data_IF_031252603624
#
_entry.id   IF_031252603624
#
_cell.length_a   1.000
_cell.length_b   1.000
_cell.length_c   1.000
_cell.angle_alpha   90.00
_cell.angle_beta   90.00
_cell.angle_gamma   90.00
#
_symmetry.space_group_name_H-M   'P 1'
#
loop_
_entity.id
_entity.type
_entity.pdbx_description
1 polymer ?
#
# COMPACT_ATOMS: atom_id res chain seq x y z
N UNK A 1 7.95 -61.00 25.80
CA UNK A 1 8.77 -60.13 25.46
C UNK A 1 8.10 -59.02 24.30
N UNK A 2 8.20 -57.68 24.73
CA UNK A 2 7.15 -57.01 24.05
C UNK A 2 7.65 -55.96 24.43
N UNK A 3 8.40 -55.30 23.00
CA UNK A 3 10.04 -54.04 22.57
C UNK A 3 8.26 -53.06 22.99
N UNK A 4 8.57 -52.05 23.28
CA UNK A 4 8.04 -50.87 23.14
C UNK A 4 8.51 -49.77 22.30
N UNK A 5 8.23 -48.99 21.58
CA UNK A 5 9.03 -47.85 20.65
C UNK A 5 8.48 -46.96 21.36
N UNK A 6 9.04 -46.25 22.32
CA UNK A 6 8.74 -44.50 22.42
C UNK A 6 9.24 -44.26 20.88
N UNK A 7 7.85 -43.95 20.61
CA UNK A 7 7.79 -42.38 19.72
C UNK A 7 8.64 -40.79 20.48
N UNK A 8 9.33 -40.50 20.06
CA UNK A 8 9.74 -39.19 20.53
C UNK A 8 9.31 -37.80 20.00
N UNK A 9 8.53 -37.50 20.48
CA UNK A 9 7.39 -36.16 20.11
C UNK A 9 8.67 -35.25 20.42
N UNK A 10 8.93 -34.72 18.69
CA UNK A 10 9.84 -33.36 18.56
C UNK A 10 8.20 -32.30 18.55
N UNK A 11 8.37 -31.24 19.55
CA UNK A 11 7.75 -29.72 20.11
C UNK A 11 8.20 -29.62 19.27
N UNK A 12 7.79 -28.93 17.83
CA UNK A 12 8.29 -28.47 17.16
C UNK A 12 7.84 -26.59 17.69
N UNK A 13 8.87 -25.63 17.80
CA UNK A 13 8.67 -24.33 18.38
C UNK A 13 7.93 -23.28 17.65
N UNK A 14 6.61 -23.43 17.95
CA UNK A 14 5.83 -22.28 17.11
C UNK A 14 6.40 -20.88 16.75
N UNK A 15 7.72 -20.20 17.30
CA UNK A 15 8.07 -19.39 16.74
C UNK A 15 9.34 -19.35 15.61
N UNK A 16 9.99 -20.85 15.15
CA UNK A 16 10.70 -20.72 13.91
C UNK A 16 10.09 -20.77 12.70
N UNK A 17 8.38 -20.71 12.60
CA UNK A 17 7.73 -20.78 11.38
C UNK A 17 7.69 -19.08 11.04
N UNK A 18 8.19 -18.24 11.69
CA UNK A 18 7.40 -16.53 11.48
C UNK A 18 8.55 -16.29 10.28
N UNK A 19 9.58 -17.14 10.41
CA UNK A 19 10.80 -15.95 9.59
C UNK A 19 11.16 -16.88 8.34
N UNK A 20 10.68 -17.62 8.14
CA UNK A 20 10.62 -18.29 6.35
C UNK A 20 9.42 -17.47 5.48
N UNK A 21 10.06 -16.28 5.17
CA UNK A 21 9.34 -15.85 4.08
C UNK A 21 9.59 -16.79 3.07
N UNK A 22 9.14 -17.43 2.33
CA UNK A 22 9.12 -18.22 1.27
C UNK A 22 8.97 -17.49 0.01
N UNK A 23 10.25 -16.83 -0.16
CA UNK A 23 10.83 -16.32 -1.31
C UNK A 23 10.24 -17.75 -2.32
N UNK A 24 9.11 -18.01 -3.08
CA UNK A 24 9.19 -18.77 -3.98
C UNK A 24 10.17 -19.00 -5.08
N UNK A 25 10.69 -19.75 -5.62
CA UNK A 25 12.16 -19.68 -6.55
C UNK A 25 11.03 -18.94 -7.69
N UNK A 26 11.67 -18.12 -8.03
CA UNK A 26 11.01 -16.87 -9.44
C UNK A 26 10.87 -18.44 -10.72
N UNK A 27 9.76 -18.70 -10.55
CA UNK A 27 8.88 -19.39 -12.28
C UNK A 27 9.71 -18.23 -12.92
N UNK A 28 10.67 -18.36 -14.15
CA UNK A 28 10.46 -16.81 -14.46
C UNK A 28 9.74 -16.49 -15.99
N UNK A 29 8.07 -16.92 -15.27
CA UNK A 29 7.02 -16.66 -15.52
C UNK A 29 6.33 -15.14 -15.52
N UNK A 30 6.02 -14.68 -17.32
CA UNK A 30 5.54 -13.20 -16.50
C UNK A 30 3.65 -13.56 -16.31
N UNK A 31 2.99 -12.43 -15.50
CA UNK A 31 1.64 -12.89 -14.87
C UNK A 31 0.92 -11.88 -15.46
N UNK A 32 -0.66 -11.78 -15.70
CA UNK A 32 -1.28 -10.93 -16.61
C UNK A 32 -2.15 -11.13 -15.61
N UNK A 33 -2.51 -9.52 -15.92
CA UNK A 33 -3.67 -8.64 -14.92
C UNK A 33 -4.85 -9.59 -14.51
N UNK A 34 -5.13 -10.14 -15.17
CA UNK A 34 -6.42 -11.73 -15.86
C UNK A 34 -6.26 -12.61 -14.53
N UNK A 35 -4.83 -12.93 -14.75
CA UNK A 35 -4.45 -14.69 -13.84
C UNK A 35 -4.22 -13.74 -12.40
N UNK A 36 -4.01 -12.46 -12.11
CA UNK A 36 -3.37 -12.06 -10.35
C UNK A 36 -5.39 -12.18 -9.82
N UNK A 37 -5.89 -11.13 -10.85
CA UNK A 37 -7.38 -11.19 -10.31
C UNK A 37 -8.11 -12.65 -10.35
N UNK A 38 -7.84 -13.52 -10.87
CA UNK A 38 -8.08 -14.73 -10.53
C UNK A 38 -7.89 -15.59 -9.17
N UNK A 39 -6.52 -15.21 -9.32
CA UNK A 39 -6.02 -15.59 -7.53
C UNK A 39 -6.40 -14.74 -6.44
N UNK A 40 -6.95 -13.34 -6.93
CA UNK A 40 -8.10 -12.70 -5.98
C UNK A 40 -9.11 -12.80 -5.25
N UNK A 41 -9.82 -12.76 -6.62
CA UNK A 41 -11.19 -14.03 -6.37
C UNK A 41 -11.06 -15.47 -5.87
N UNK A 42 -10.39 -16.02 -6.07
CA UNK A 42 -10.02 -17.91 -5.34
C UNK A 42 -10.44 -17.52 -4.36
N UNK A 43 -9.38 -16.00 -3.54
CA UNK A 43 -8.93 -16.28 -2.08
C UNK A 43 -9.60 -14.42 -1.49
N UNK A 44 -10.68 -14.87 -1.02
CA UNK A 44 -11.62 -13.93 -0.52
C UNK A 44 -11.54 -13.29 0.32
N UNK A 45 -10.02 -13.60 0.82
CA UNK A 45 -9.63 -13.05 2.30
C UNK A 45 -9.07 -11.86 2.10
N UNK A 46 -8.79 -11.08 2.80
CA UNK A 46 -8.06 -9.74 2.75
C UNK A 46 -6.59 -9.58 2.46
N UNK A 47 -6.15 -10.71 2.99
CA UNK A 47 -4.45 -11.19 3.25
C UNK A 47 -4.64 -12.50 2.86
N UNK A 48 -3.15 -13.02 2.37
CA UNK A 48 -2.04 -12.28 1.48
C UNK A 48 -2.77 -11.29 0.32
N UNK A 49 -2.24 -10.07 0.19
CA UNK A 49 -2.88 -9.26 -0.74
C UNK A 49 -1.70 -9.73 -1.88
N UNK A 50 -2.44 -9.79 -3.35
CA UNK A 50 -1.56 -10.30 -4.61
C UNK A 50 -1.61 -9.06 -5.17
N UNK A 51 -0.31 -8.51 -6.08
CA UNK A 51 -0.57 -7.74 -7.02
C UNK A 51 0.28 -7.87 -7.65
N UNK A 52 0.65 -7.00 -8.90
CA UNK A 52 1.06 -7.46 -10.27
C UNK A 52 1.90 -6.35 -11.02
N UNK A 53 3.05 -6.22 -10.65
CA UNK A 53 4.20 -4.85 -11.44
C UNK A 53 5.04 -5.92 -12.59
N UNK A 54 4.89 -5.11 -13.08
CA UNK A 54 5.97 -4.85 -14.38
C UNK A 54 6.29 -6.49 -15.05
N UNK A 55 4.75 -7.69 -14.82
CA UNK A 55 4.46 -8.96 -15.06
C UNK A 55 5.41 -9.83 -14.16
N UNK A 56 5.42 -9.18 -13.11
CA UNK A 56 5.91 -9.87 -11.75
C UNK A 56 4.77 -9.90 -10.37
N UNK A 57 4.48 -11.71 -9.95
CA UNK A 57 3.20 -11.70 -8.77
C UNK A 57 4.09 -11.00 -7.28
N UNK A 58 3.86 -10.11 -7.13
CA UNK A 58 3.70 -9.84 -5.42
C UNK A 58 2.49 -10.39 -4.57
N UNK A 59 3.16 -10.75 -3.19
CA UNK A 59 2.12 -11.58 -2.28
C UNK A 59 2.71 -10.46 -1.27
N UNK A 60 1.71 -10.08 -0.60
CA UNK A 60 2.05 -9.24 1.00
C UNK A 60 1.36 -9.78 1.65
N UNK A 61 2.39 -10.40 2.91
CA UNK A 61 1.52 -10.73 4.20
C UNK A 61 1.01 -9.65 5.13
N UNK A 62 -0.36 -9.97 5.66
CA UNK A 62 -0.93 -8.85 7.42
C UNK A 62 -0.22 -7.89 7.29
N UNK A 63 -0.30 -6.23 7.66
CA UNK A 63 0.24 -5.67 8.03
C UNK A 63 -0.34 -5.39 9.88
N UNK A 64 1.42 -5.15 10.44
CA UNK A 64 1.62 -4.24 11.90
C UNK A 64 0.32 -3.38 12.01
N UNK A 65 0.00 -4.10 13.47
CA UNK A 65 -1.03 -2.58 13.70
C UNK A 65 -0.61 -1.21 13.43
N UNK A 66 0.80 -0.83 14.01
CA UNK A 66 1.42 0.64 13.09
C UNK A 66 0.95 0.40 12.23
N UNK A 67 0.87 -0.17 11.00
CA UNK A 67 0.71 0.47 9.54
C UNK A 67 -0.62 0.43 9.35
N UNK A 68 -1.61 -0.09 9.88
CA UNK A 68 -2.99 0.10 10.33
C UNK A 68 -3.58 1.32 11.00
N UNK A 69 -3.01 1.93 12.05
CA UNK A 69 -3.05 3.36 12.24
C UNK A 69 -2.49 4.27 11.12
N UNK A 70 -1.50 4.27 11.01
CA UNK A 70 -0.52 4.97 10.05
C UNK A 70 -1.62 5.00 8.62
N UNK A 71 -2.41 4.00 8.13
CA UNK A 71 -3.21 4.13 7.20
C UNK A 71 -4.57 4.90 7.47
N UNK A 72 -5.59 4.60 8.87
CA UNK A 72 -6.28 5.01 8.98
C UNK A 72 -6.12 6.30 9.38
N UNK A 73 -4.89 6.96 9.85
CA UNK A 73 -4.71 8.41 10.19
C UNK A 73 -4.67 9.24 8.95
N UNK A 74 -3.81 8.69 7.78
CA UNK A 74 -3.84 9.68 6.65
C UNK A 74 -4.97 9.69 6.08
N UNK A 75 -6.05 8.40 5.94
CA UNK A 75 -7.07 8.12 5.11
C UNK A 75 -8.23 9.27 5.87
N UNK A 76 -8.09 9.43 7.36
CA UNK A 76 -8.94 10.13 8.07
C UNK A 76 -8.74 11.84 7.72
N UNK A 77 -7.13 12.49 7.57
CA UNK A 77 -6.84 13.39 7.00
C UNK A 77 -7.33 13.95 5.48
N UNK A 78 -6.84 12.95 4.89
CA UNK A 78 -7.12 12.96 3.62
C UNK A 78 -8.64 13.17 3.32
N UNK A 79 -9.81 12.54 3.20
CA UNK A 79 -11.45 12.43 3.61
C UNK A 79 -11.80 14.00 4.28
N UNK A 80 -11.04 14.23 5.33
CA UNK A 80 -11.83 15.47 6.32
C UNK A 80 -11.65 16.62 5.05
N UNK A 81 -9.94 16.82 4.67
CA UNK A 81 -10.01 17.67 3.53
C UNK A 81 -11.07 17.33 1.93
N UNK A 82 -11.09 16.81 1.85
CA UNK A 82 -11.75 16.45 0.69
C UNK A 82 -13.71 16.34 1.04
N UNK A 83 -14.13 16.23 1.91
CA UNK A 83 -15.39 16.75 2.14
C UNK A 83 -15.12 18.53 2.23
N UNK A 84 -14.20 19.04 2.46
CA UNK A 84 -14.40 20.48 2.06
C UNK A 84 -14.20 21.41 0.62
N UNK A 85 -12.92 20.20 0.12
CA UNK A 85 -12.67 20.48 -1.43
C UNK A 85 -13.19 19.52 -2.29
N UNK A 86 -14.29 19.11 -2.59
CA UNK A 86 -14.79 18.18 -3.07
C UNK A 86 -14.52 17.57 -4.63
N UNK A 87 -13.00 17.62 -4.68
CA UNK A 87 -12.00 17.28 -6.06
C UNK A 87 -12.02 15.79 -6.27
N UNK A 88 -12.40 14.95 -5.20
CA UNK A 88 -11.91 13.83 -5.13
C UNK A 88 -12.19 12.76 -4.21
N UNK A 89 -11.99 11.71 -4.33
CA UNK A 89 -12.16 10.54 -3.18
C UNK A 89 -11.34 9.82 -3.17
N UNK A 90 -10.92 9.47 -1.21
CA UNK A 90 -9.95 9.01 -0.35
C UNK A 90 -11.00 7.62 -0.48
N UNK A 91 -9.87 6.33 -0.80
CA UNK A 91 -10.00 4.87 -0.07
C UNK A 91 -8.65 4.14 0.30
N UNK A 92 -8.70 3.35 0.70
CA UNK A 92 -8.24 2.16 1.67
C UNK A 92 -8.19 0.74 0.92
N UNK A 93 -6.78 -0.08 0.94
CA UNK A 93 -6.75 -1.42 0.58
C UNK A 93 -7.78 -1.68 1.79
N UNK A 94 -7.79 -3.16 0.82
CA UNK A 94 -7.65 -3.87 -0.24
C UNK A 94 -8.84 -3.62 -1.45
N UNK A 95 -8.34 -2.66 -2.37
CA UNK A 95 -9.01 -2.49 -3.89
C UNK A 95 -8.02 -2.35 -5.02
N UNK A 96 -8.50 -3.12 -5.85
CA UNK A 96 -7.92 -2.92 -7.31
C UNK A 96 -7.95 -2.08 -7.86
N UNK A 97 -6.48 -1.30 -8.00
CA UNK A 97 -5.86 -0.13 -9.17
C UNK A 97 -5.28 -0.90 -9.51
N UNK A 98 -5.85 -0.88 -11.54
CA UNK A 98 -5.07 -1.31 -12.83
C UNK A 98 -4.37 0.14 -13.54
N UNK A 99 -3.60 0.63 -13.32
CA UNK A 99 -3.17 1.49 -13.94
C UNK A 99 -2.75 1.64 -15.26
N UNK A 100 -2.07 0.44 -15.39
CA UNK A 100 -1.10 0.11 -17.15
C UNK A 100 -1.97 -2.02 -16.71
N UNK A 101 -1.51 -2.38 -18.36
CA UNK A 101 -1.75 -3.81 -18.35
C UNK A 101 -1.13 -4.72 -17.52
N UNK A 102 0.42 -4.09 -17.33
CA UNK A 102 1.19 -4.88 -16.35
C UNK A 102 1.53 -4.63 -15.06
N UNK A 103 0.20 -3.08 -14.61
CA UNK A 103 0.36 -2.95 -13.14
C UNK A 103 -1.26 -2.77 -12.29
N UNK A 104 -1.39 -3.66 -11.79
CA UNK A 104 -2.41 -4.16 -10.63
C UNK A 104 -2.09 -4.23 -9.27
N UNK A 105 -2.36 -3.15 -8.37
CA UNK A 105 -1.94 -2.63 -7.26
C UNK A 105 -2.62 -2.50 -6.11
N UNK A 106 -2.68 -2.92 -4.84
CA UNK A 106 -3.51 -2.45 -3.61
C UNK A 106 -3.29 -1.02 -3.05
N UNK A 107 -2.81 0.09 -3.27
CA UNK A 107 -2.15 0.83 -2.42
C UNK A 107 -2.51 1.21 -1.13
N UNK A 108 -1.83 1.65 0.14
CA UNK A 108 -2.47 1.27 1.40
C UNK A 108 -3.27 2.51 1.40
N UNK A 109 -3.22 3.88 0.81
CA UNK A 109 -4.55 4.69 0.55
C UNK A 109 -4.31 5.15 -0.37
N UNK A 110 -5.38 5.81 -1.65
CA UNK A 110 -5.31 6.81 -2.27
C UNK A 110 -6.45 7.57 -2.62
N UNK A 111 -6.21 8.41 -3.60
CA UNK A 111 -7.08 9.42 -3.81
C UNK A 111 -7.68 9.12 -5.31
N UNK A 112 -8.54 9.36 -5.88
CA UNK A 112 -9.07 8.95 -7.17
C UNK A 112 -9.66 10.44 -7.34
N UNK A 113 -9.96 10.78 -8.90
CA UNK A 113 -10.92 11.90 -8.70
C UNK A 113 -12.45 11.55 -9.40
N UNK A 114 -13.13 12.65 -8.71
CA UNK A 114 -14.63 12.36 -9.10
C UNK A 114 -15.29 11.72 -10.05
N UNK A 115 -14.59 12.00 -11.18
CA UNK A 115 -14.95 11.61 -12.49
C UNK A 115 -14.59 10.07 -12.51
N UNK A 116 -13.20 9.46 -11.58
CA UNK A 116 -13.32 8.28 -11.59
C UNK A 116 -14.02 7.49 -10.77
N UNK A 117 -14.54 8.22 -9.41
CA UNK A 117 -15.38 7.73 -7.85
C UNK A 117 -16.57 7.19 -8.57
N UNK A 118 -17.10 8.34 -9.41
CA UNK A 118 -18.73 8.14 -10.26
C UNK A 118 -18.25 6.74 -11.65
N UNK A 119 -17.32 6.69 -12.05
CA UNK A 119 -16.93 5.18 -12.64
C UNK A 119 -17.20 4.52 -12.30
N UNK A 120 -16.53 3.95 -11.27
CA UNK A 120 -16.33 2.77 -11.00
C UNK A 120 -17.33 2.17 -9.86
N UNK A 121 -18.33 3.37 -9.52
CA UNK A 121 -19.36 2.94 -8.86
C UNK A 121 -20.52 1.73 -9.72
N UNK A 122 -19.82 1.67 -11.18
CA UNK A 122 -20.65 1.14 -11.75
C UNK A 122 -19.61 0.19 -13.05
N UNK A 123 -18.42 0.15 -12.96
CA UNK A 123 -16.92 -0.63 -12.90
C UNK A 123 -16.74 -1.14 -11.99
N UNK A 124 -16.16 -2.25 -11.38
CA UNK A 124 -15.62 -2.61 -10.07
C UNK A 124 -13.83 -2.00 -9.95
N UNK A 125 -13.26 -1.66 -11.63
CA UNK A 125 -11.59 -1.35 -11.24
C UNK A 125 -11.26 0.20 -11.31
N UNK A 126 -10.55 0.23 -10.30
CA UNK A 126 -9.99 1.26 -10.06
C UNK A 126 -8.70 1.60 -11.76
N UNK A 127 -8.69 2.66 -12.40
CA UNK A 127 -7.92 3.05 -13.32
C UNK A 127 -7.08 4.52 -13.72
N UNK A 128 -7.83 5.09 -12.73
CA UNK A 128 -7.28 6.68 -12.29
C UNK A 128 -6.71 7.06 -10.76
N UNK A 129 -5.73 7.58 -10.45
CA UNK A 129 -5.61 8.58 -9.08
C UNK A 129 -4.96 9.62 -9.35
N UNK A 130 -5.23 10.11 -8.21
CA UNK A 130 -4.81 11.74 -7.78
C UNK A 130 -3.37 11.18 -7.02
N UNK A 131 -3.59 10.88 -6.41
CA UNK A 131 -2.29 10.19 -5.48
C UNK A 131 -2.72 8.71 -4.83
N UNK A 132 -1.23 8.19 -4.93
CA UNK A 132 -1.16 6.89 -4.26
C UNK A 132 0.29 6.76 -3.36
N UNK A 133 -0.67 6.57 -1.85
CA UNK A 133 -0.05 6.40 -0.97
C UNK A 133 0.58 5.07 -0.27
N UNK A 134 1.89 4.43 -0.05
CA UNK A 134 2.15 3.72 0.16
C UNK A 134 3.32 3.21 1.95
N UNK A 135 2.34 2.75 2.73
CA UNK A 135 3.17 2.81 4.23
C UNK A 135 4.17 2.09 4.65
N UNK A 136 5.32 2.20 4.21
CA UNK A 136 6.60 0.82 4.66
C UNK A 136 6.37 0.04 5.59
N UNK A 137 6.51 -1.35 4.88
CA UNK A 137 7.03 -2.14 6.19
C UNK A 137 8.05 -2.99 5.94
N UNK A 138 8.89 -3.50 7.12
CA UNK A 138 9.86 -4.24 6.76
C UNK A 138 10.03 -5.32 5.13
N UNK A 139 9.05 -5.95 5.01
CA UNK A 139 9.11 -6.44 3.91
C UNK A 139 8.57 -5.89 2.42
N UNK A 140 8.06 -4.86 2.62
CA UNK A 140 7.39 -4.23 1.23
C UNK A 140 8.22 -2.81 0.91
N UNK A 141 9.65 -2.32 1.74
CA UNK A 141 10.06 -1.27 1.40
C UNK A 141 10.92 -1.15 0.48
N UNK A 142 11.13 -2.30 -0.37
CA UNK A 142 12.05 -2.08 -1.58
C UNK A 142 11.55 -2.83 -2.29
N UNK A 143 10.01 -3.23 -2.34
CA UNK A 143 9.15 -3.40 -3.28
C UNK A 143 8.33 -2.07 -3.63
N UNK A 144 8.09 -1.18 -3.04
CA UNK A 144 7.57 0.11 -2.89
C UNK A 144 8.46 1.07 -3.58
N UNK A 145 9.51 1.14 -2.85
CA UNK A 145 10.87 2.36 -3.69
C UNK A 145 10.94 1.68 -4.89
N UNK A 146 11.01 0.29 -5.28
CA UNK A 146 12.05 0.64 -6.60
C UNK A 146 11.30 -0.60 -7.76
N UNK A 147 9.97 -1.17 -7.34
CA UNK A 147 9.37 -1.97 -8.06
C UNK A 147 8.21 -1.34 -8.24
N UNK A 148 6.73 -0.43 -7.35
CA UNK A 148 5.95 -0.25 -7.56
C UNK A 148 5.87 1.95 -7.81
N UNK A 149 7.35 2.06 -7.56
CA UNK A 149 7.58 3.52 -7.49
C UNK A 149 6.95 4.28 -8.90
N UNK A 150 8.42 3.48 -9.94
CA UNK A 150 8.42 3.59 -11.59
C UNK A 150 6.50 3.35 -12.28
N UNK A 151 5.74 2.66 -11.67
CA UNK A 151 4.61 2.46 -12.33
C UNK A 151 3.49 3.44 -11.76
N UNK A 152 3.50 3.92 -10.46
CA UNK A 152 2.61 4.66 -9.94
C UNK A 152 3.16 6.18 -10.80
N UNK A 153 5.05 6.51 -10.76
CA UNK A 153 4.98 7.65 -10.81
C UNK A 153 4.76 8.37 -12.25
N UNK A 154 4.52 7.54 -13.53
CA UNK A 154 4.34 7.61 -14.70
C UNK A 154 2.17 7.52 -14.71
N UNK A 155 1.96 7.50 -13.84
CA UNK A 155 0.39 7.12 -13.61
C UNK A 155 -0.11 8.16 -12.81
N UNK A 156 0.20 8.53 -11.87
CA UNK A 156 -0.53 9.18 -10.54
C UNK A 156 -0.14 10.73 -10.76
N UNK A 157 -0.13 11.70 -10.18
CA UNK A 157 -0.13 13.11 -9.99
C UNK A 157 1.14 13.04 -8.92
N UNK A 158 0.82 12.83 -7.90
CA UNK A 158 1.93 12.17 -6.75
C UNK A 158 2.28 10.74 -6.23
N UNK A 159 2.74 10.07 -5.93
CA UNK A 159 3.06 8.93 -5.17
C UNK A 159 3.92 9.06 -3.62
N UNK A 160 2.99 8.74 -2.90
CA UNK A 160 4.10 8.88 -1.43
C UNK A 160 4.11 7.96 -0.90
N UNK A 161 5.65 8.03 -0.36
CA UNK A 161 5.98 6.43 0.17
C UNK A 161 6.06 7.13 1.95
N UNK A 162 5.41 6.78 3.07
CA UNK A 162 5.10 6.80 4.52
C UNK A 162 6.22 6.09 4.92
N UNK A 163 7.76 6.51 5.64
CA UNK A 163 8.41 5.49 5.99
C UNK A 163 8.57 6.06 7.92
N UNK A 164 7.48 4.72 8.44
CA UNK A 164 7.38 5.15 9.72
C UNK A 164 8.59 5.13 10.47
N UNK A 165 10.08 4.11 10.28
CA UNK A 165 11.23 4.34 11.13
C UNK A 165 11.97 5.54 10.99
N UNK A 166 12.01 6.61 9.86
CA UNK A 166 12.71 7.27 8.91
C UNK A 166 11.73 8.40 9.35
N UNK A 167 10.55 8.43 9.94
CA UNK A 167 9.47 9.87 10.15
C UNK A 167 9.39 10.57 8.89
N UNK A 168 9.51 10.45 8.42
CA UNK A 168 9.79 11.24 6.92
C UNK A 168 8.43 10.34 5.70
N UNK A 169 7.99 11.31 4.89
CA UNK A 169 7.09 11.34 3.68
C UNK A 169 8.49 11.26 2.58
N UNK A 170 8.65 10.30 1.46
CA UNK A 170 8.76 10.40 0.51
C UNK A 170 7.88 11.04 -0.79
N UNK A 171 8.45 11.97 -1.09
CA UNK A 171 7.04 12.49 -2.74
C UNK A 171 7.59 12.17 -4.18
N UNK A 172 6.65 11.55 -4.84
CA UNK A 172 7.35 11.54 -6.06
C UNK A 172 6.28 12.05 -6.82
N UNK A 173 6.90 12.77 -7.91
CA UNK A 173 5.75 13.52 -9.09
C UNK A 173 6.67 13.10 -10.56
N UNK A 174 5.54 12.75 -11.48
CA UNK A 174 6.17 12.26 -13.20
C UNK A 174 7.18 12.39 -13.58
N UNK A 175 7.92 13.93 -13.20
CA UNK A 175 9.24 14.39 -13.70
C UNK A 175 10.38 14.25 -12.72
N UNK A 176 10.02 13.45 -11.68
CA UNK A 176 11.00 13.65 -10.39
C UNK A 176 12.08 12.49 -10.70
N UNK A 177 13.27 12.68 -10.39
CA UNK A 177 14.37 12.18 -10.14
C UNK A 177 14.93 11.53 -9.05
N UNK A 178 14.44 12.41 -7.76
CA UNK A 178 14.66 12.07 -6.71
C UNK A 178 13.22 12.70 -6.02
N UNK A 179 13.12 12.31 -4.88
CA UNK A 179 11.94 12.17 -4.09
C UNK A 179 12.52 13.45 -3.10
N UNK A 180 11.13 14.09 -2.98
CA UNK A 180 11.20 15.53 -2.26
C UNK A 180 10.99 14.30 -0.64
N UNK A 181 11.70 15.20 0.10
CA UNK A 181 11.83 14.23 1.56
C UNK A 181 10.89 15.38 2.48
N UNK A 182 10.34 15.42 3.07
CA UNK A 182 9.24 15.65 3.81
C UNK A 182 9.14 15.32 5.36
N UNK A 183 9.49 15.97 6.27
CA UNK A 183 9.95 15.41 7.87
C UNK A 183 8.70 16.28 8.79
N UNK A 184 8.32 17.76 8.04
CA UNK A 184 7.62 18.95 9.37
C UNK A 184 6.41 19.15 8.38
N UNK A 185 6.47 19.05 6.89
CA UNK A 185 5.11 19.53 6.68
C UNK A 185 4.99 19.35 5.18
N UNK A 186 3.65 19.09 4.80
CA UNK A 186 3.24 18.77 3.49
C UNK A 186 2.45 19.47 2.61
N UNK A 187 2.31 20.04 1.74
CA UNK A 187 1.21 20.56 0.72
C UNK A 187 1.06 19.95 -0.46
N UNK A 188 -0.70 19.49 -0.68
CA UNK A 188 -1.26 18.69 -1.86
C UNK A 188 -1.91 19.62 -2.37
N UNK A 189 -2.03 20.63 -3.40
CA UNK A 189 -3.09 21.21 -4.09
C UNK A 189 -3.58 20.52 -5.54
N UNK A 190 -4.26 19.55 -5.80
CA UNK A 190 -5.35 19.09 -6.29
C UNK A 190 -6.42 20.03 -7.66
N UNK A 191 -6.21 19.69 -8.85
CA UNK A 191 -6.75 20.43 -9.71
C UNK A 191 -7.75 21.11 -9.45
N UNK A 192 -8.62 22.02 -8.99
CA UNK A 192 -9.88 22.22 -8.81
C UNK A 192 -9.99 22.67 -7.50
N UNK A 193 -9.41 22.71 -7.05
CA UNK A 193 -9.65 22.73 -5.63
C UNK A 193 -9.25 24.10 -5.22
N UNK A 194 -9.57 24.72 -4.38
CA UNK A 194 -10.00 26.62 -3.51
C UNK A 194 -8.95 26.73 -2.76
N UNK A 195 -7.93 25.51 -1.91
CA UNK A 195 -7.49 25.82 -0.71
C UNK A 195 -6.37 24.41 -1.18
N UNK A 196 -5.50 24.33 -0.75
CA UNK A 196 -4.15 22.48 -0.71
C UNK A 196 -4.44 21.84 0.51
N UNK A 197 -4.35 20.61 0.49
CA UNK A 197 -4.11 20.07 1.74
C UNK A 197 -2.98 19.98 2.34
N UNK A 198 -2.94 20.05 3.53
CA UNK A 198 -1.62 20.78 4.24
C UNK A 198 -1.89 19.27 5.49
N UNK A 199 -0.65 18.53 5.50
CA UNK A 199 -0.77 17.72 6.27
C UNK A 199 0.64 18.15 7.86
N UNK A 200 0.33 18.33 8.63
CA UNK A 200 1.87 18.20 9.56
C UNK A 200 1.86 17.16 10.03
N UNK A 201 3.45 17.14 9.23
CA UNK A 201 4.16 15.63 9.08
C UNK A 201 4.41 15.12 10.28
N UNK A 202 4.95 15.57 11.16
CA UNK A 202 5.64 15.98 12.57
C UNK A 202 4.55 15.46 13.16
N UNK A 203 3.38 16.42 13.43
CA UNK A 203 2.20 15.89 14.40
C UNK A 203 1.36 14.45 13.45
N UNK A 204 1.49 14.04 12.48
CA UNK A 204 1.10 12.81 12.02
C UNK A 204 1.74 11.19 12.29
N UNK A 205 3.24 11.75 12.64
CA UNK A 205 4.20 10.98 13.08
C UNK A 205 4.45 10.38 14.47
N UNK A 206 3.67 12.09 15.29
CA UNK A 206 3.79 11.72 16.76
C UNK A 206 1.74 11.08 17.06
N UNK A 207 1.18 11.06 16.08
CA UNK A 207 -0.06 11.02 16.39
C UNK A 207 0.07 9.09 16.56
N UNK A 208 0.69 8.49 15.39
CA UNK A 208 0.81 6.77 14.32
C UNK A 208 1.73 6.60 15.54
N UNK A 209 2.38 6.94 15.90
CA UNK A 209 3.89 6.27 16.89
C UNK A 209 4.01 6.46 18.15
N UNK A 210 3.51 7.53 18.87
CA UNK A 210 3.54 7.98 20.05
C UNK A 210 2.24 7.69 21.02
N UNK A 211 2.70 6.71 22.16
CA UNK A 211 1.61 5.95 22.64
C UNK A 211 0.69 7.68 23.35
N UNK A 212 -0.22 7.62 23.93
CA UNK A 212 -1.07 8.94 24.64
C UNK A 212 -0.39 8.76 25.98
N UNK A 213 0.20 9.78 26.91
CA UNK A 213 0.96 9.33 27.86
C UNK A 213 2.22 8.97 28.19
N UNK A 214 2.91 8.94 26.82
CA UNK A 214 4.33 9.46 27.31
C UNK A 214 5.26 10.42 27.08
#
# INVERSE_FOLDING_TARGET
>A
MAERHIVRDVALCPVEIAEQIMVMPAVNRRWTAKEVRELIDANPLATPRYELVDGALLVTPAPRLVHQEAVAVMLLLLRGYLEIEPVGHALTSPSDVELEEEFLSQPDVFVMPLAEWRRVHRERIVRRLSVAVEVLSPSSAGHDRVRKRPGYQRNVSEYWIVDLDARLIERWRPSDDRPEILTQSMEWFPPGAAAPFRLDVAGYFHKVLDLPGE
#
